data_IF_197458576561
#
_entry.id   IF_197458576561
#
_cell.length_a   1.000
_cell.length_b   1.000
_cell.length_c   1.000
_cell.angle_alpha   90.00
_cell.angle_beta   90.00
_cell.angle_gamma   90.00
#
_symmetry.space_group_name_H-M   'P 1'
#
loop_
_entity.id
_entity.type
_entity.pdbx_description
1 polymer ?
#
# COMPACT_ATOMS: atom_id res chain seq x y z
N UNK A 1 7.58 13.28 7.81
CA UNK A 1 7.80 14.20 6.42
C UNK A 1 7.41 15.93 7.00
N UNK A 2 6.33 15.75 7.25
CA UNK A 2 5.77 16.98 7.43
C UNK A 2 6.54 17.74 8.76
N UNK A 3 6.81 17.57 9.58
CA UNK A 3 7.41 17.95 10.95
C UNK A 3 8.58 18.24 10.33
N UNK A 4 9.33 17.41 9.58
CA UNK A 4 10.50 17.36 9.25
C UNK A 4 11.98 19.08 8.68
N UNK A 5 12.75 18.95 9.23
CA UNK A 5 13.68 19.97 8.81
C UNK A 5 14.22 19.55 7.64
N UNK A 6 14.99 18.04 7.32
CA UNK A 6 15.49 17.38 6.48
C UNK A 6 14.49 16.50 5.89
N UNK A 7 14.62 16.21 4.34
CA UNK A 7 13.94 15.01 3.90
C UNK A 7 14.77 14.93 2.80
N UNK A 8 15.44 13.55 2.70
CA UNK A 8 16.02 13.24 1.90
C UNK A 8 15.73 11.94 0.98
N UNK A 9 15.54 12.27 -0.33
CA UNK A 9 14.63 10.70 -1.71
C UNK A 9 16.00 10.25 -1.85
N UNK A 10 15.74 9.33 -1.68
CA UNK A 10 16.51 8.26 -2.53
C UNK A 10 15.91 7.29 -3.60
N UNK A 11 16.14 6.97 -4.63
CA UNK A 11 15.65 6.41 -5.71
C UNK A 11 14.03 6.30 -5.45
N UNK A 12 13.00 7.03 -4.81
CA UNK A 12 12.04 6.51 -4.41
C UNK A 12 11.04 7.43 -5.17
N UNK A 13 11.58 7.82 -6.35
CA UNK A 13 10.12 9.04 -7.57
C UNK A 13 9.15 9.73 -6.76
N UNK A 14 9.00 9.76 -5.37
CA UNK A 14 7.91 11.05 -4.83
C UNK A 14 6.77 10.87 -5.92
N UNK A 15 5.97 9.51 -5.87
CA UNK A 15 4.63 9.50 -6.65
C UNK A 15 3.61 10.36 -5.69
N UNK A 16 2.39 10.97 -6.59
CA UNK A 16 1.47 11.39 -5.81
C UNK A 16 0.70 10.21 -4.13
N UNK A 17 1.44 9.17 -4.26
CA UNK A 17 0.68 8.05 -2.92
C UNK A 17 1.70 8.82 -1.80
N UNK A 18 3.42 9.44 -2.39
CA UNK A 18 4.33 10.03 -1.46
C UNK A 18 3.81 11.13 -0.85
N UNK A 19 3.58 12.13 -2.02
CA UNK A 19 3.46 13.59 -1.78
C UNK A 19 2.10 14.03 -1.82
N UNK A 20 0.85 13.25 -1.88
CA UNK A 20 -0.62 13.94 -1.76
C UNK A 20 -0.97 14.50 -2.85
N UNK A 21 -2.09 15.17 -3.04
CA UNK A 21 -2.44 15.49 -3.88
C UNK A 21 -2.73 17.31 -4.09
N UNK A 22 -1.71 17.86 -2.50
CA UNK A 22 -1.88 19.31 -1.99
C UNK A 22 -0.38 19.08 -2.24
N UNK A 23 0.30 18.35 -3.46
CA UNK A 23 2.09 18.44 -3.47
C UNK A 23 2.90 20.24 -3.22
N UNK A 24 2.10 20.75 -3.49
CA UNK A 24 2.81 21.83 -3.07
C UNK A 24 3.40 22.66 -1.41
N UNK A 25 2.49 21.74 -0.95
CA UNK A 25 2.88 21.74 0.48
C UNK A 25 3.62 20.78 1.21
N UNK A 26 4.09 19.84 0.53
CA UNK A 26 4.83 19.03 0.94
C UNK A 26 5.89 18.80 1.44
N UNK A 27 6.38 18.88 2.25
CA UNK A 27 7.68 18.85 3.02
C UNK A 27 8.28 20.43 3.09
N UNK A 28 6.95 21.32 3.30
CA UNK A 28 6.87 22.64 3.06
C UNK A 28 8.24 23.38 4.10
N UNK A 29 8.38 23.06 5.24
CA UNK A 29 9.23 23.25 6.30
C UNK A 29 10.56 22.66 6.15
N UNK A 30 11.11 22.08 5.29
CA UNK A 30 12.33 20.57 5.16
C UNK A 30 13.07 21.68 4.32
N UNK A 31 14.39 21.23 4.46
CA UNK A 31 15.46 21.30 3.31
C UNK A 31 15.11 19.98 2.29
N UNK A 32 14.77 19.34 1.17
CA UNK A 32 14.51 18.57 0.02
C UNK A 32 15.75 18.01 -0.57
N UNK A 33 16.25 17.39 -0.27
CA UNK A 33 17.30 16.59 -1.17
C UNK A 33 16.59 15.42 -2.03
N UNK A 34 16.56 14.97 -3.33
CA UNK A 34 16.20 14.50 -3.92
C UNK A 34 17.14 13.60 -5.13
N UNK A 35 17.36 12.43 -5.06
CA UNK A 35 18.22 11.69 -5.66
C UNK A 35 17.36 10.93 -6.71
N UNK A 36 17.65 10.43 -7.88
CA UNK A 36 17.51 9.81 -8.85
C UNK A 36 18.13 9.48 -9.93
N UNK A 37 18.37 8.20 -10.18
CA UNK A 37 18.81 7.74 -11.67
C UNK A 37 18.17 8.29 -12.71
N UNK A 38 17.17 8.96 -12.98
CA UNK A 38 16.48 9.71 -14.12
C UNK A 38 16.34 10.92 -13.88
N UNK A 39 17.03 12.02 -15.13
CA UNK A 39 17.18 13.18 -14.79
C UNK A 39 15.41 13.96 -15.02
N UNK A 40 14.53 12.99 -16.05
CA UNK A 40 13.57 13.55 -16.05
C UNK A 40 12.80 13.51 -14.39
N UNK A 41 12.55 12.74 -13.95
CA UNK A 41 12.03 12.40 -12.55
C UNK A 41 12.80 13.74 -11.98
N UNK A 42 13.63 14.44 -11.46
CA UNK A 42 14.36 15.69 -10.91
C UNK A 42 13.85 16.56 -11.76
N UNK A 43 13.42 16.72 -12.79
CA UNK A 43 12.90 17.89 -13.38
C UNK A 43 11.42 18.51 -12.91
N UNK A 44 11.19 16.92 -12.68
CA UNK A 44 8.97 17.51 -12.51
C UNK A 44 8.52 18.35 -11.45
N UNK A 45 7.94 19.46 -11.86
CA UNK A 45 6.93 20.33 -11.64
C UNK A 45 6.33 20.34 -9.87
N UNK A 46 5.90 19.01 -10.08
CA UNK A 46 4.86 18.65 -8.72
C UNK A 46 5.90 18.22 -7.16
N UNK A 47 7.27 18.53 -7.42
CA UNK A 47 8.11 18.34 -6.38
C UNK A 47 8.82 19.31 -5.86
N UNK A 48 8.61 20.14 -4.83
CA UNK A 48 10.32 20.95 -4.52
C UNK A 48 10.82 20.56 -4.19
N UNK A 49 12.85 20.93 -4.78
CA UNK A 49 13.61 20.22 -4.23
C UNK A 49 15.02 21.13 -4.10
N UNK A 50 15.21 21.17 -3.24
CA UNK A 50 16.00 22.53 -2.97
C UNK A 50 17.61 21.83 -3.56
N UNK A 51 17.57 20.54 -3.60
CA UNK A 51 19.01 19.80 -3.93
C UNK A 51 19.28 18.84 -4.74
N UNK A 52 19.46 18.45 -6.32
CA UNK A 52 19.07 17.28 -6.81
C UNK A 52 20.56 16.89 -7.18
N UNK A 53 20.68 15.39 -7.07
CA UNK A 53 21.60 14.60 -7.43
C UNK A 53 21.27 13.53 -7.84
N UNK A 54 22.25 13.64 -9.56
CA UNK A 54 21.63 12.69 -10.58
C UNK A 54 22.83 11.65 -10.37
N UNK A 55 22.18 10.35 -9.91
CA UNK A 55 23.28 9.51 -9.77
C UNK A 55 22.18 8.20 -9.35
N UNK A 56 23.13 6.73 -9.77
CA UNK A 56 22.53 5.68 -9.34
C UNK A 56 22.42 5.85 -7.14
N UNK A 57 21.59 5.03 -6.68
CA UNK A 57 21.56 5.32 -5.16
C UNK A 57 22.75 4.73 -4.64
N UNK A 58 23.04 3.06 -5.29
CA UNK A 58 23.95 2.54 -4.69
C UNK A 58 24.99 3.27 -4.77
N UNK A 59 25.60 4.30 -5.42
CA UNK A 59 26.94 4.83 -5.94
C UNK A 59 26.52 6.13 -5.15
N UNK A 60 25.89 6.58 -5.23
CA UNK A 60 25.59 7.56 -3.58
C UNK A 60 25.62 7.22 -2.61
N UNK A 61 24.93 6.41 -1.98
CA UNK A 61 25.08 5.86 -0.90
C UNK A 61 26.49 5.54 -0.05
N UNK A 62 27.13 4.91 -1.14
CA UNK A 62 28.69 4.19 -0.98
C UNK A 62 29.56 5.11 -1.07
N UNK A 63 29.24 6.23 -2.07
CA UNK A 63 30.54 7.55 -1.46
C UNK A 63 30.12 8.32 -0.66
N UNK A 64 28.09 8.60 0.06
CA UNK A 64 27.96 8.97 1.41
C UNK A 64 28.68 8.58 2.63
N UNK A 65 29.05 7.21 2.49
CA UNK A 65 29.33 6.08 3.11
C UNK A 65 30.89 6.45 3.61
N UNK A 66 31.80 6.52 2.54
CA UNK A 66 33.01 7.26 2.55
C UNK A 66 33.51 7.93 3.02
N UNK A 67 32.38 8.97 2.44
CA UNK A 67 32.69 10.57 3.05
C UNK A 67 32.36 10.35 4.78
N UNK A 68 31.91 10.06 5.17
CA UNK A 68 31.01 9.92 6.74
C UNK A 68 32.20 9.31 7.07
N UNK A 69 33.20 8.50 6.93
CA UNK A 69 33.90 7.80 7.27
C UNK A 69 35.36 8.42 7.62
N UNK A 70 35.68 9.51 6.01
CA UNK A 70 36.61 10.21 6.12
C UNK A 70 36.78 11.32 6.98
N UNK A 71 35.52 12.13 7.34
CA UNK A 71 35.08 13.53 8.39
C UNK A 71 35.22 12.75 9.66
N UNK A 72 34.76 11.42 10.02
CA UNK A 72 34.41 10.67 11.45
C UNK A 72 36.18 10.56 12.08
N UNK A 73 37.18 10.01 11.03
CA UNK A 73 38.67 9.58 11.30
C UNK A 73 39.24 10.84 11.65
N UNK A 74 38.64 12.32 10.64
CA UNK A 74 39.13 13.51 11.03
C UNK A 74 39.13 14.40 12.16
N UNK A 75 37.83 13.57 12.47
CA UNK A 75 37.55 14.07 13.63
C UNK A 75 36.09 15.53 13.95
N UNK A 76 36.30 16.01 12.38
CA UNK A 76 35.19 16.78 11.93
C UNK A 76 34.17 16.32 11.94
N UNK A 77 33.34 15.52 12.59
CA UNK A 77 32.37 15.21 12.82
C UNK A 77 31.84 15.32 14.28
N UNK A 78 30.70 15.57 14.52
CA UNK A 78 30.52 15.54 16.37
C UNK A 78 29.88 13.84 16.34
N UNK A 79 30.16 13.30 17.86
CA UNK A 79 30.32 12.03 18.09
C UNK A 79 29.24 12.16 19.42
N UNK A 80 27.76 11.21 19.48
CA UNK A 80 27.55 10.78 18.40
C UNK A 80 27.02 11.54 17.41
N UNK A 81 26.89 10.95 16.03
CA UNK A 81 26.20 11.39 15.02
C UNK A 81 24.73 11.89 15.00
N UNK A 82 23.96 11.44 16.24
CA UNK A 82 22.58 11.75 16.07
C UNK A 82 22.55 12.14 17.79
N UNK A 83 22.02 13.17 17.82
CA UNK A 83 21.46 13.88 19.41
C UNK A 83 20.51 13.58 19.78
N UNK A 84 19.61 13.08 18.87
CA UNK A 84 17.75 13.26 18.81
C UNK A 84 17.29 13.98 18.13
N UNK A 85 17.62 15.47 17.81
CA UNK A 85 16.87 16.63 17.49
C UNK A 85 15.98 16.84 17.90
N UNK A 86 15.16 18.45 17.18
CA UNK A 86 14.11 18.26 18.67
C UNK A 86 12.77 17.59 17.67
N UNK A 87 11.98 17.37 19.04
CA UNK A 87 10.18 16.90 18.72
C UNK A 87 9.33 17.52 18.85
N UNK A 88 8.40 16.94 19.31
CA UNK A 88 7.56 17.51 20.09
C UNK A 88 7.68 18.19 21.45
N UNK A 89 7.26 18.77 22.37
CA UNK A 89 7.27 19.32 23.89
C UNK A 89 7.74 18.05 24.70
N UNK A 90 9.29 18.19 25.33
CA UNK A 90 9.75 17.18 26.07
C UNK A 90 9.93 15.73 25.59
N UNK A 91 10.01 15.86 24.15
CA UNK A 91 10.57 14.47 23.45
C UNK A 91 11.83 15.02 22.27
N UNK A 92 12.64 14.37 22.19
CA UNK A 92 13.49 14.13 20.97
C UNK A 92 12.56 13.74 19.41
N UNK A 93 13.48 14.02 18.76
CA UNK A 93 12.87 13.46 17.25
C UNK A 93 12.67 12.24 17.23
N UNK A 94 13.34 11.42 17.70
CA UNK A 94 13.27 9.82 17.51
C UNK A 94 12.14 9.38 18.57
N UNK A 95 11.97 10.02 19.78
CA UNK A 95 10.78 9.52 20.55
C UNK A 95 9.52 9.69 20.08
N UNK A 96 9.23 11.18 19.72
CA UNK A 96 8.18 11.90 18.57
C UNK A 96 7.89 10.63 17.99
N UNK A 97 8.72 9.96 17.09
CA UNK A 97 8.62 9.30 15.66
C UNK A 97 8.19 8.07 16.10
N UNK A 98 8.23 7.54 17.40
CA UNK A 98 8.16 6.61 18.02
C UNK A 98 6.65 6.16 18.64
N UNK A 99 6.34 7.33 19.32
CA UNK A 99 4.92 8.27 19.90
C UNK A 99 4.19 7.99 18.71
N UNK A 100 4.30 8.32 17.51
CA UNK A 100 3.42 8.69 16.87
C UNK A 100 2.93 6.95 16.16
N UNK A 101 4.49 6.33 16.15
CA UNK A 101 4.35 4.84 15.16
C UNK A 101 3.43 4.14 16.66
N UNK A 102 3.31 4.42 17.53
CA UNK A 102 2.59 3.74 18.25
C UNK A 102 0.67 3.94 18.27
N UNK A 103 0.44 5.00 18.65
CA UNK A 103 -0.46 6.01 18.99
C UNK A 103 -1.20 6.07 17.28
N UNK A 104 -0.60 5.88 16.06
CA UNK A 104 -1.56 5.60 14.88
C UNK A 104 -0.72 4.63 14.23
N UNK A 105 -1.37 3.45 14.38
CA UNK A 105 -0.49 1.66 14.14
C UNK A 105 -1.67 2.09 12.54
N UNK A 106 -1.18 1.17 11.30
CA UNK A 106 -2.09 1.25 9.88
C UNK A 106 -2.90 0.49 10.60
N UNK A 107 -2.73 -0.61 10.84
CA UNK A 107 -3.57 -2.00 11.30
C UNK A 107 -4.40 -1.29 12.54
N UNK A 108 -5.25 -1.34 12.74
CA UNK A 108 -6.34 -0.66 14.08
C UNK A 108 -6.60 -2.22 14.69
N UNK A 109 -6.97 -2.18 16.03
CA UNK A 109 -7.68 -3.19 16.85
C UNK A 109 -9.28 -3.69 15.74
N UNK A 110 -9.80 -2.58 15.26
CA UNK A 110 -11.10 -2.56 14.50
C UNK A 110 -10.59 -3.54 13.42
N UNK A 111 -9.53 -3.74 12.84
CA UNK A 111 -9.81 -4.45 11.54
C UNK A 111 -9.45 -5.30 11.66
N UNK A 112 -8.67 -6.25 13.30
CA UNK A 112 -8.54 -7.88 13.65
C UNK A 112 -10.02 -8.39 14.28
N UNK A 113 -10.30 -6.95 15.13
CA UNK A 113 -12.12 -7.53 15.98
C UNK A 113 -12.96 -7.77 15.47
N UNK A 114 -12.73 -8.03 13.84
CA UNK A 114 -14.55 -8.57 13.40
C UNK A 114 -15.47 -9.58 14.03
N UNK A 115 -16.13 -9.85 14.37
CA UNK A 115 -17.13 -10.92 14.54
C UNK A 115 -17.21 -11.97 13.24
N UNK A 116 -17.57 -13.09 14.06
CA UNK A 116 -17.76 -14.08 12.99
C UNK A 116 -18.84 -14.41 12.20
N UNK A 117 -19.94 -13.37 12.04
CA UNK A 117 -20.69 -12.80 11.33
C UNK A 117 -20.75 -12.05 10.53
N UNK A 118 -19.30 -11.33 10.20
CA UNK A 118 -18.66 -9.82 9.53
C UNK A 118 -18.09 -10.66 8.54
N UNK A 119 -18.46 -10.25 7.60
CA UNK A 119 -16.52 -10.58 5.97
C UNK A 119 -15.66 -10.24 6.58
N UNK A 120 -14.61 -10.62 6.33
CA UNK A 120 -13.24 -10.69 6.84
C UNK A 120 -12.63 -8.97 6.13
N UNK A 121 -11.76 -8.72 6.98
CA UNK A 121 -11.84 -7.38 6.82
C UNK A 121 -9.78 -7.43 6.29
N UNK A 122 -9.94 -6.55 4.63
CA UNK A 122 -8.22 -6.64 4.13
C UNK A 122 -7.18 -6.51 4.97
N UNK A 123 -7.02 -5.92 5.71
CA UNK A 123 -5.74 -5.33 6.71
C UNK A 123 -5.88 -6.70 7.31
N UNK A 124 -6.79 -7.15 8.08
CA UNK A 124 -6.60 -8.37 9.01
C UNK A 124 -5.91 -9.16 7.50
N UNK A 125 -6.25 -10.01 6.67
CA UNK A 125 -5.70 -10.49 5.52
C UNK A 125 -4.08 -10.26 5.10
N UNK A 126 -3.77 -8.84 4.68
CA UNK A 126 -2.46 -8.21 4.57
C UNK A 126 -1.57 -8.72 5.85
N UNK A 127 -2.41 -8.74 7.25
CA UNK A 127 -1.63 -8.79 8.27
C UNK A 127 -0.93 -9.84 8.68
N UNK A 128 -2.20 -10.96 8.30
CA UNK A 128 -1.94 -12.66 8.31
C UNK A 128 -1.28 -13.20 7.56
N UNK A 129 -1.51 -12.79 6.17
CA UNK A 129 -0.38 -13.34 5.16
C UNK A 129 0.99 -12.71 5.59
N UNK A 130 1.10 -11.57 5.36
CA UNK A 130 2.41 -10.85 5.61
C UNK A 130 3.25 -11.42 6.23
N UNK A 131 2.73 -11.75 7.66
CA UNK A 131 3.18 -12.06 8.92
C UNK A 131 4.20 -13.66 8.94
N UNK A 132 3.18 -14.47 8.25
CA UNK A 132 3.71 -15.96 8.12
C UNK A 132 4.57 -16.28 6.88
N UNK A 133 4.64 -14.91 6.04
CA UNK A 133 5.98 -15.17 4.87
C UNK A 133 7.18 -15.66 5.21
N UNK A 134 8.04 -16.29 4.99
CA UNK A 134 9.57 -16.23 5.09
C UNK A 134 10.20 -14.59 4.24
N UNK A 135 11.33 -14.82 4.71
CA UNK A 135 12.62 -13.69 4.32
C UNK A 135 12.56 -14.31 2.61
N UNK A 136 13.04 -13.22 1.97
CA UNK A 136 13.38 -13.85 0.73
C UNK A 136 11.81 -14.03 -0.35
N UNK A 137 10.75 -13.78 0.33
CA UNK A 137 9.60 -14.18 -0.82
C UNK A 137 9.08 -12.99 -1.49
N UNK A 138 8.73 -13.42 -2.36
CA UNK A 138 8.11 -12.19 -3.60
C UNK A 138 6.62 -12.45 -3.46
N UNK A 139 6.43 -11.37 -3.47
CA UNK A 139 4.87 -10.93 -3.76
C UNK A 139 4.34 -10.23 -4.54
N UNK A 140 3.16 -10.61 -5.70
CA UNK A 140 2.91 -9.52 -7.01
C UNK A 140 2.06 -9.04 -6.34
N UNK A 141 1.69 -7.99 -6.94
CA UNK A 141 -0.13 -7.10 -6.60
C UNK A 141 -0.31 -6.53 -7.57
N UNK A 142 -1.82 -6.51 -7.61
CA UNK A 142 -2.80 -6.17 -8.52
C UNK A 142 -2.94 -4.83 -7.83
N UNK A 143 -3.52 -4.26 -8.31
CA UNK A 143 -4.30 -2.56 -8.70
C UNK A 143 -5.56 -2.70 -7.25
N UNK A 144 -6.52 -1.87 -6.99
CA UNK A 144 -7.37 -1.86 -6.22
C UNK A 144 -7.03 -2.26 -4.79
N UNK A 145 -8.17 -3.10 -4.08
CA UNK A 145 -7.57 -3.10 -2.48
C UNK A 145 -6.92 -3.84 -2.26
N UNK A 146 -6.23 -4.52 -3.14
CA UNK A 146 -4.80 -5.45 -2.96
C UNK A 146 -3.68 -4.42 -2.83
N UNK A 147 -3.50 -3.54 -3.30
CA UNK A 147 -2.65 -2.80 -3.53
C UNK A 147 -2.58 -1.57 -2.67
N UNK A 148 -3.63 -1.46 -2.20
CA UNK A 148 -3.88 -0.18 -1.34
C UNK A 148 -3.51 -0.67 0.13
N UNK A 149 -4.54 -1.84 0.73
CA UNK A 149 -4.20 -2.21 2.07
C UNK A 149 -2.68 -3.24 1.97
N UNK A 150 -2.22 -3.75 1.21
CA UNK A 150 -0.80 -3.97 0.53
C UNK A 150 0.04 -3.34 0.84
N UNK A 151 0.25 -1.94 0.59
CA UNK A 151 1.21 -1.10 0.58
C UNK A 151 0.63 -0.57 1.60
N UNK A 152 -0.30 -0.29 2.50
CA UNK A 152 -0.04 0.08 3.79
C UNK A 152 0.45 -0.66 4.76
N UNK A 153 -0.42 -2.19 5.20
CA UNK A 153 -0.27 -2.81 5.87
C UNK A 153 0.68 -3.90 5.95
N UNK A 154 1.26 -4.43 4.56
CA UNK A 154 2.39 -5.54 4.54
C UNK A 154 3.48 -5.23 5.27
N UNK A 155 4.10 -6.64 5.81
CA UNK A 155 5.11 -6.32 7.23
C UNK A 155 6.47 -7.16 6.01
N UNK A 156 6.96 -6.13 5.63
CA UNK A 156 8.31 -6.59 4.57
C UNK A 156 9.20 -7.01 5.51
N UNK A 157 9.96 -8.03 5.28
CA UNK A 157 10.90 -8.63 5.54
C UNK A 157 12.61 -8.81 5.07
N UNK A 158 13.66 -9.18 5.31
CA UNK A 158 14.86 -8.67 5.00
C UNK A 158 14.40 -10.36 3.47
N UNK A 159 15.20 -9.30 2.02
CA UNK A 159 15.49 -9.73 1.12
C UNK A 159 13.94 -10.08 0.43
N UNK A 160 12.80 -9.59 0.93
CA UNK A 160 11.65 -9.69 0.10
C UNK A 160 11.40 -8.29 -0.45
N UNK A 161 10.72 -8.92 -2.23
CA UNK A 161 9.80 -8.45 -2.88
C UNK A 161 8.61 -8.07 -3.23
N UNK A 162 8.32 -6.94 -3.28
CA UNK A 162 6.53 -6.37 -2.93
C UNK A 162 6.69 -5.73 -4.36
N UNK A 163 6.02 -6.40 -5.49
CA UNK A 163 6.02 -6.22 -6.96
C UNK A 163 4.51 -5.48 -6.95
N UNK A 164 4.82 -4.21 -7.23
CA UNK A 164 3.33 -3.52 -7.81
C UNK A 164 3.20 -2.49 -9.04
N UNK A 165 2.44 -2.36 -9.49
CA UNK A 165 2.11 -1.53 -10.93
C UNK A 165 1.66 -0.07 -10.48
N UNK A 166 2.02 0.46 -9.41
CA UNK A 166 1.38 1.50 -8.62
C UNK A 166 1.57 2.57 -9.75
N UNK A 167 2.15 3.17 -10.52
CA UNK A 167 2.18 4.05 -11.32
C UNK A 167 1.33 4.34 -12.40
N UNK A 168 1.24 3.12 -13.05
CA UNK A 168 -0.07 2.85 -14.51
C UNK A 168 -1.52 2.28 -13.77
N UNK A 169 -1.16 1.86 -12.31
CA UNK A 169 -2.36 1.17 -12.17
C UNK A 169 -3.10 0.42 -12.81
N UNK A 170 -2.82 -0.80 -13.73
CA UNK A 170 -3.42 -1.50 -14.88
C UNK A 170 -3.68 -2.47 -13.57
N UNK A 171 -5.44 -2.47 -13.78
CA UNK A 171 -6.03 -3.99 -13.27
C UNK A 171 -5.61 -4.84 -14.90
N UNK A 172 -5.75 -6.42 -14.29
CA UNK A 172 -5.19 -7.10 -14.52
C UNK A 172 -3.77 -7.64 -14.96
N UNK A 173 -3.14 -6.46 -14.81
CA UNK A 173 -1.28 -6.51 -14.71
C UNK A 173 -0.91 -8.04 -13.61
N UNK A 174 -1.52 -8.40 -12.36
CA UNK A 174 -0.77 -9.24 -11.83
C UNK A 174 -0.90 -10.85 -12.39
N UNK A 175 -1.95 -11.11 -12.55
CA UNK A 175 -1.74 -12.21 -12.98
C UNK A 175 -0.56 -12.88 -14.36
N UNK A 176 -0.36 -11.90 -15.18
CA UNK A 176 0.55 -12.18 -16.00
C UNK A 176 2.63 -11.37 -15.46
N UNK A 177 2.30 -11.03 -14.30
CA UNK A 177 3.73 -10.60 -13.66
C UNK A 177 3.79 -11.81 -13.20
N UNK A 178 2.85 -12.26 -11.58
CA UNK A 178 3.69 -13.31 -11.41
C UNK A 178 3.43 -14.41 -12.21
N UNK A 179 3.16 -14.68 -13.18
CA UNK A 179 3.73 -15.61 -14.30
C UNK A 179 5.30 -15.19 -14.45
N UNK A 180 5.66 -14.38 -15.04
CA UNK A 180 6.91 -13.57 -15.08
C UNK A 180 7.77 -13.84 -14.36
N UNK A 181 7.41 -13.46 -12.98
CA UNK A 181 7.91 -13.56 -11.87
C UNK A 181 8.70 -15.12 -11.78
N UNK A 182 7.43 -16.08 -11.19
CA UNK A 182 7.75 -17.15 -11.49
C UNK A 182 8.74 -17.87 -12.53
N UNK A 183 8.51 -17.48 -13.67
CA UNK A 183 9.68 -17.67 -14.93
C UNK A 183 11.17 -17.08 -14.64
N UNK A 184 11.04 -15.54 -14.04
CA UNK A 184 12.30 -15.62 -13.50
C UNK A 184 13.46 -16.08 -12.03
N UNK A 185 11.77 -16.64 -11.12
CA UNK A 185 12.56 -17.22 -10.02
C UNK A 185 12.22 -18.71 -10.09
N UNK A 186 13.05 -19.12 -10.97
CA UNK A 186 12.30 -21.11 -10.72
C UNK A 186 12.21 -22.09 -9.41
N UNK A 187 11.44 -22.64 -9.39
CA UNK A 187 11.07 -23.46 -7.61
C UNK A 187 10.68 -22.27 -6.59
N UNK A 188 10.73 -21.02 -6.79
CA UNK A 188 9.86 -20.17 -5.17
C UNK A 188 8.43 -20.08 -5.87
N UNK A 189 8.18 -20.22 -4.51
CA UNK A 189 6.29 -19.99 -4.53
C UNK A 189 6.36 -18.66 -4.60
N UNK A 190 5.20 -18.05 -5.76
CA UNK A 190 4.86 -16.49 -5.75
C UNK A 190 3.60 -16.15 -4.77
N UNK A 191 3.78 -15.41 -4.20
CA UNK A 191 2.44 -14.90 -3.83
C UNK A 191 2.08 -14.09 -4.79
N UNK A 192 0.49 -14.08 -4.96
CA UNK A 192 -0.31 -13.04 -5.58
C UNK A 192 -1.31 -12.57 -4.85
N UNK A 193 -1.38 -11.14 -4.79
CA UNK A 193 -2.36 -10.37 -4.05
C UNK A 193 -3.41 -10.04 -5.17
N UNK A 194 -4.41 -10.45 -4.94
CA UNK A 194 -5.69 -9.85 -6.33
C UNK A 194 -6.85 -9.54 -6.15
N UNK A 195 -7.35 -8.89 -6.58
CA UNK A 195 -8.85 -8.39 -6.52
C UNK A 195 -9.67 -9.28 -7.42
N UNK A 196 -11.35 -9.08 -7.23
CA UNK A 196 -12.20 -10.26 -8.48
C UNK A 196 -12.25 -9.63 -9.63
N UNK A 197 -12.50 -8.26 -9.18
CA UNK A 197 -12.65 -7.62 -10.45
C UNK A 197 -11.24 -7.08 -11.09
N UNK A 198 -10.21 -7.13 -11.13
CA UNK A 198 -8.77 -7.07 -11.75
C UNK A 198 -8.71 -8.43 -11.81
N UNK A 199 -9.11 -9.92 -11.07
CA UNK A 199 -8.33 -10.79 -12.26
C UNK A 199 -9.21 -11.57 -13.15
N UNK A 200 -10.09 -10.84 -13.72
CA UNK A 200 -11.26 -10.74 -14.76
C UNK A 200 -10.51 -10.68 -15.82
N UNK A 201 -9.02 -9.69 -16.40
CA UNK A 201 -9.04 -8.81 -17.14
C UNK A 201 -8.53 -9.85 -18.06
N UNK A 202 -7.59 -10.65 -17.25
CA UNK A 202 -6.30 -11.79 -17.77
C UNK A 202 -6.29 -13.13 -17.46
N UNK A 203 -8.48 -13.51 -17.21
CA UNK A 203 -8.66 -14.89 -16.44
C UNK A 203 -8.47 -15.73 -17.16
N UNK A 204 -8.24 -16.10 -18.52
CA UNK A 204 -7.24 -16.91 -18.73
C UNK A 204 -5.84 -17.44 -18.85
N UNK A 205 -5.20 -16.66 -17.99
CA UNK A 205 -3.91 -16.90 -17.59
C UNK A 205 -3.35 -18.25 -16.48
N UNK A 206 -4.80 -18.29 -16.05
CA UNK A 206 -5.17 -19.31 -15.05
C UNK A 206 -4.61 -20.53 -15.58
N UNK A 207 -5.39 -20.66 -17.09
CA UNK A 207 -4.00 -22.12 -17.76
C UNK A 207 -2.86 -21.74 -18.29
N UNK A 208 -2.59 -20.39 -18.42
CA UNK A 208 -0.95 -20.64 -18.48
C UNK A 208 -0.31 -21.62 -16.51
N UNK A 209 -1.05 -20.53 -15.98
CA UNK A 209 -0.12 -21.03 -14.94
C UNK A 209 -0.19 -22.31 -14.52
N UNK A 210 -1.44 -23.39 -15.00
CA UNK A 210 -1.63 -24.51 -15.13
C UNK A 210 -0.90 -25.61 -15.62
N UNK A 211 -0.67 -24.93 -16.63
CA UNK A 211 0.63 -25.70 -17.72
C UNK A 211 1.42 -25.87 -17.87
N UNK A 212 2.63 -24.71 -17.20
CA UNK A 212 3.67 -24.33 -16.70
C UNK A 212 3.42 -25.08 -15.25
N UNK A 213 3.18 -25.23 -14.67
CA UNK A 213 2.99 -25.83 -13.07
C UNK A 213 4.02 -24.81 -12.43
N UNK A 214 3.35 -23.97 -12.37
CA UNK A 214 4.19 -22.72 -11.80
C UNK A 214 3.49 -22.11 -10.31
N UNK A 215 4.50 -22.28 -9.33
CA UNK A 215 3.77 -22.05 -8.33
C UNK A 215 3.39 -20.78 -7.17
N UNK A 216 2.28 -20.49 -8.16
CA UNK A 216 1.92 -19.51 -7.79
C UNK A 216 0.50 -19.30 -6.65
N UNK A 217 0.87 -19.01 -5.49
CA UNK A 217 -0.43 -18.84 -4.17
C UNK A 217 -1.57 -17.57 -4.51
N UNK A 218 -2.88 -17.92 -5.29
CA UNK A 218 -3.37 -16.55 -5.49
C UNK A 218 -4.68 -16.14 -4.41
N UNK A 219 -4.25 -15.14 -3.72
CA UNK A 219 -5.08 -14.38 -2.46
C UNK A 219 -6.19 -13.73 -3.26
N UNK A 220 -7.15 -14.48 -3.56
CA UNK A 220 -8.03 -13.02 -3.71
C UNK A 220 -9.19 -12.34 -3.20
N UNK A 221 -8.81 -11.30 -3.00
CA UNK A 221 -9.53 -10.43 -2.58
C UNK A 221 -11.42 -10.10 -2.92
N UNK A 222 -11.89 -11.04 -2.76
CA UNK A 222 -13.36 -10.71 -3.10
C UNK A 222 -14.46 -9.79 -2.13
N UNK A 223 -14.74 -8.40 -3.06
CA UNK A 223 -15.43 -7.33 -2.66
C UNK A 223 -16.35 -7.36 -3.29
N UNK A 224 -16.44 -8.35 -4.19
CA UNK A 224 -18.21 -7.81 -5.16
C UNK A 224 -17.66 -6.93 -6.39
N UNK A 225 -16.75 -6.28 -6.43
CA UNK A 225 -16.88 -5.13 -7.43
C UNK A 225 -15.62 -4.37 -7.37
N UNK A 226 -15.86 -3.05 -8.18
CA UNK A 226 -14.50 -2.21 -8.26
C UNK A 226 -14.51 -1.28 -7.00
N UNK A 227 -14.06 -1.81 -5.72
CA UNK A 227 -14.24 -0.90 -4.28
C UNK A 227 -13.83 0.55 -4.76
N UNK A 228 -12.57 0.47 -4.92
CA UNK A 228 -11.95 1.99 -5.47
C UNK A 228 -12.89 3.08 -6.24
N UNK A 229 -13.62 2.68 -7.17
CA UNK A 229 -14.65 3.55 -7.86
C UNK A 229 -16.28 3.66 -6.86
N UNK A 230 -16.20 2.43 -6.20
CA UNK A 230 -17.50 2.61 -5.76
C UNK A 230 -17.28 3.69 -4.59
N UNK A 231 -16.33 3.75 -3.43
CA UNK A 231 -15.96 4.53 -2.54
C UNK A 231 -16.56 6.09 -2.96
N UNK A 232 -15.33 6.18 -4.52
CA UNK A 232 -15.89 7.59 -5.43
C UNK A 232 -16.70 8.06 -5.58
N UNK A 233 -17.98 7.01 -5.89
CA UNK A 233 -19.18 7.47 -6.85
C UNK A 233 -20.47 7.58 -5.69
N UNK A 234 -19.71 6.54 -4.06
CA UNK A 234 -20.44 6.72 -2.80
C UNK A 234 -20.08 8.13 -2.58
N UNK A 235 -19.53 8.47 -2.26
CA UNK A 235 -18.53 9.86 -1.68
C UNK A 235 -18.87 11.31 -2.49
N UNK A 236 -19.30 11.07 -3.93
CA UNK A 236 -19.26 12.42 -4.83
C UNK A 236 -20.43 12.62 -5.33
N UNK A 237 -20.87 11.21 -5.67
CA UNK A 237 -21.96 11.60 -6.37
C UNK A 237 -23.60 10.81 -5.32
N UNK A 238 -23.02 9.49 -4.67
CA UNK A 238 -24.38 9.32 -3.64
C UNK A 238 -24.75 7.74 -4.54
N UNK A 239 -26.01 7.36 -4.34
CA UNK A 239 -26.98 6.61 -4.72
C UNK A 239 -27.65 6.74 -5.64
N UNK A 240 -27.77 5.94 -6.56
CA UNK A 240 -27.47 4.67 -6.84
C UNK A 240 -26.29 4.33 -7.70
N UNK A 241 -25.43 3.62 -7.46
CA UNK A 241 -24.17 3.22 -7.82
C UNK A 241 -24.27 2.21 -9.43
N UNK A 242 -23.59 3.10 -10.20
CA UNK A 242 -23.45 2.30 -11.33
C UNK A 242 -22.45 1.45 -12.00
N UNK A 243 -22.49 0.33 -12.41
CA UNK A 243 -21.28 -0.42 -12.76
C UNK A 243 -19.65 -0.66 -12.39
N UNK A 244 -20.79 -0.42 -10.64
CA UNK A 244 -19.30 -0.88 -9.87
C UNK A 244 -19.23 -2.14 -8.66
N UNK A 245 -20.19 -2.79 -9.02
CA UNK A 245 -20.37 -4.65 -8.02
C UNK A 245 -21.64 -4.73 -7.92
N UNK A 246 -22.30 -5.72 -7.56
CA UNK A 246 -23.14 -6.87 -7.32
C UNK A 246 -24.03 -5.59 -6.31
N UNK A 247 -23.53 -4.74 -5.85
CA UNK A 247 -24.91 -3.64 -5.10
C UNK A 247 -25.02 -2.06 -6.23
N UNK A 248 -24.78 -2.83 -7.23
CA UNK A 248 -24.68 -1.31 -8.48
C UNK A 248 -26.06 -1.82 -9.14
N UNK A 249 -26.89 -0.41 -9.93
CA UNK A 249 -27.60 -0.69 -10.51
C UNK A 249 -28.89 -0.13 -10.30
N UNK A 250 -29.71 0.65 -10.63
CA UNK A 250 -31.36 1.30 -11.02
C UNK A 250 -32.17 0.44 -10.43
N UNK A 251 -32.27 -1.13 -11.26
CA UNK A 251 -33.29 -2.07 -11.09
C UNK A 251 -32.80 -3.71 -10.79
N UNK A 252 -31.86 -3.49 -9.75
CA UNK A 252 -31.05 -4.91 -9.39
C UNK A 252 -29.62 -4.27 -10.37
N UNK A 253 -28.70 -5.09 -9.58
CA UNK A 253 -27.12 -5.80 -9.67
C UNK A 253 -26.94 -5.43 -11.25
N UNK A 254 -26.69 -4.35 -11.55
CA UNK A 254 -25.97 -4.64 -13.39
C UNK A 254 -24.42 -4.80 -13.11
N UNK A 255 -24.01 -5.35 -12.66
CA UNK A 255 -22.50 -5.92 -12.46
C UNK A 255 -22.45 -7.10 -11.94
N UNK A 256 -21.97 -8.76 -12.53
CA UNK A 256 -21.75 -9.75 -11.55
C UNK A 256 -20.51 -10.27 -12.08
N UNK A 257 -20.01 -11.33 -10.58
CA UNK A 257 -18.67 -11.92 -11.31
C UNK A 257 -18.90 -13.11 -11.24
N UNK A 258 -18.21 -14.41 -11.71
CA UNK A 258 -18.26 -15.72 -11.97
C UNK A 258 -17.94 -16.18 -10.44
N UNK A 259 -18.65 -17.39 -10.47
CA UNK A 259 -18.19 -17.85 -9.07
C UNK A 259 -16.61 -18.71 -9.35
N UNK A 260 -15.20 -18.03 -8.31
CA UNK A 260 -14.35 -18.21 -8.31
C UNK A 260 -13.99 -19.79 -8.20
N UNK A 261 -15.00 -20.41 -7.28
CA UNK A 261 -14.65 -21.95 -6.78
C UNK A 261 -15.13 -22.77 -7.99
N UNK A 262 -16.46 -22.00 -9.13
CA UNK A 262 -16.55 -22.78 -10.50
C UNK A 262 -15.08 -22.80 -10.84
N UNK A 263 -14.65 -21.52 -10.94
CA UNK A 263 -13.39 -21.39 -12.24
C UNK A 263 -12.28 -22.24 -11.78
N UNK A 264 -11.62 -21.68 -10.29
CA UNK A 264 -10.84 -22.87 -9.72
C UNK A 264 -11.13 -24.14 -10.61
N UNK A 265 -12.25 -24.93 -10.05
CA UNK A 265 -12.54 -26.32 -10.48
C UNK A 265 -12.11 -26.54 -11.76
N UNK A 266 -12.82 -25.67 -12.56
CA UNK A 266 -12.82 -25.68 -14.08
C UNK A 266 -11.12 -25.82 -14.71
N UNK A 267 -10.74 -24.91 -13.94
CA UNK A 267 -8.95 -24.79 -14.32
C UNK A 267 -8.12 -25.62 -13.62
N UNK A 268 -8.53 -26.42 -12.51
CA UNK A 268 -8.04 -27.63 -12.15
C UNK A 268 -7.18 -26.99 -10.56
N UNK A 269 -7.71 -25.81 -10.29
CA UNK A 269 -7.05 -25.46 -8.63
C UNK A 269 -7.50 -26.16 -7.57
N UNK A 270 -6.66 -26.37 -6.82
CA UNK A 270 -7.31 -26.68 -5.54
C UNK A 270 -7.76 -25.11 -4.87
N UNK A 271 -8.96 -25.16 -3.68
CA UNK A 271 -9.76 -24.05 -3.54
C UNK A 271 -9.72 -23.98 -2.19
N UNK A 272 -9.28 -22.95 -1.64
CA UNK A 272 -9.28 -22.15 -0.22
C UNK A 272 -10.26 -20.80 -0.28
N UNK A 273 -11.73 -21.30 1.28
CA UNK A 273 -12.21 -20.10 1.00
C UNK A 273 -12.36 -19.79 2.63
N UNK A 274 -11.95 -18.14 2.67
CA UNK A 274 -12.10 -17.65 4.00
C UNK A 274 -13.43 -16.73 4.13
N UNK A 275 -14.29 -16.55 4.79
CA UNK A 275 -15.61 -15.78 5.06
C UNK A 275 -15.23 -14.70 5.95
N UNK A 276 -14.64 -15.11 7.35
CA UNK A 276 -14.20 -14.23 8.23
C UNK A 276 -13.00 -14.21 8.88
N UNK A 277 -12.61 -12.95 9.85
CA UNK A 277 -11.81 -12.90 10.11
C UNK A 277 -10.94 -14.08 11.14
N UNK A 278 -12.03 -14.89 11.74
CA UNK A 278 -11.40 -16.25 12.50
C UNK A 278 -11.10 -17.01 11.62
N UNK A 279 -10.80 -16.69 10.26
CA UNK A 279 -10.87 -18.15 9.40
C UNK A 279 -9.26 -17.85 8.95
N UNK A 280 -9.14 -16.13 8.31
CA UNK A 280 -7.38 -16.05 8.21
C UNK A 280 -6.88 -16.68 8.50
N UNK A 281 -6.05 -16.98 9.50
CA UNK A 281 -4.71 -17.92 9.84
C UNK A 281 -4.67 -18.81 9.34
N UNK A 282 -5.64 -19.82 9.22
CA UNK A 282 -5.77 -21.23 8.95
C UNK A 282 -5.93 -21.21 7.58
N UNK A 283 -6.83 -20.30 6.56
CA UNK A 283 -6.62 -20.40 5.28
C UNK A 283 -5.28 -19.97 4.55
N UNK A 284 -5.01 -19.52 5.17
CA UNK A 284 -3.39 -18.77 4.91
C UNK A 284 -2.56 -20.10 4.69
N UNK A 285 -2.03 -20.09 6.31
CA UNK A 285 -1.26 -21.87 6.26
C UNK A 285 -1.48 -22.88 5.48
N UNK A 286 -2.99 -22.74 5.55
CA UNK A 286 -3.14 -24.15 4.60
C UNK A 286 -2.88 -23.96 3.21
N UNK A 287 -3.23 -22.51 2.59
CA UNK A 287 -2.98 -22.30 0.70
C UNK A 287 -1.49 -22.23 1.18
N UNK A 288 -0.57 -22.04 2.06
CA UNK A 288 0.63 -21.68 1.79
C UNK A 288 1.66 -23.48 1.97
N UNK A 289 1.08 -24.47 2.76
CA UNK A 289 1.59 -25.58 2.70
C UNK A 289 1.02 -26.17 1.54
N UNK A 290 0.24 -25.78 0.73
CA UNK A 290 0.15 -27.10 -0.54
C UNK A 290 1.37 -26.74 -1.79
N UNK A 291 1.48 -27.66 -2.16
CA UNK A 291 2.17 -27.79 -3.45
C UNK A 291 1.71 -27.30 -4.71
N UNK A 292 2.32 -26.53 -5.42
CA UNK A 292 1.58 -26.26 -6.70
C UNK A 292 1.03 -24.88 -6.67
N UNK A 293 0.20 -24.24 -7.85
CA UNK A 293 -0.99 -23.28 -7.63
C UNK A 293 -2.14 -23.26 -6.80
N UNK A 294 -2.15 -22.66 -6.17
CA UNK A 294 -3.77 -22.54 -5.44
C UNK A 294 -4.60 -21.45 -5.74
N UNK A 295 -5.77 -21.39 -5.03
CA UNK A 295 -6.77 -20.61 -4.89
C UNK A 295 -7.37 -19.98 -3.66
N UNK A 296 -6.89 -18.82 -3.40
CA UNK A 296 -7.37 -18.44 -1.77
C UNK A 296 -8.08 -17.35 -1.79
N UNK A 297 -9.84 -17.85 -1.96
CA UNK A 297 -10.47 -16.47 -1.79
C UNK A 297 -11.02 -15.98 -0.77
N UNK A 298 -10.89 -15.09 -0.96
CA UNK A 298 -11.71 -14.23 1.48
C UNK A 298 -12.64 -12.92 0.67
N UNK A 299 -13.66 -13.47 0.75
CA UNK A 299 -14.88 -12.44 1.42
C UNK A 299 -14.80 -11.35 1.83
N UNK A 300 -14.46 -9.97 1.38
CA UNK A 300 -14.09 -9.01 2.46
C UNK A 300 -15.98 -7.87 2.56
N UNK A 301 -15.49 -7.41 3.70
CA UNK A 301 -16.86 -6.25 3.10
C UNK A 301 -16.89 -5.34 2.00
N UNK A 302 -18.11 -5.35 1.56
CA UNK A 302 -18.29 -4.00 0.57
C UNK A 302 -17.54 -2.80 0.77
N UNK A 303 -18.15 -2.09 1.72
CA UNK A 303 -18.21 -1.25 2.43
C UNK A 303 -16.59 -1.11 3.61
N UNK A 304 -15.40 -1.85 2.83
CA UNK A 304 -14.07 -1.79 3.57
C UNK A 304 -13.40 -0.41 3.26
N UNK A 305 -13.03 0.16 4.76
CA UNK A 305 -12.71 1.87 4.59
C UNK A 305 -10.96 1.58 4.37
N UNK A 306 -10.51 2.59 3.52
CA UNK A 306 -9.05 2.33 3.33
C UNK A 306 -8.62 3.75 4.46
N UNK A 307 -7.82 3.62 5.38
CA UNK A 307 -6.95 4.64 6.31
C UNK A 307 -5.94 4.10 7.07
N UNK A 308 -5.27 5.27 6.84
CA UNK A 308 -5.42 6.35 6.68
C UNK A 308 -5.45 6.86 4.87
N UNK A 309 -5.93 7.75 4.68
CA UNK A 309 -5.75 8.21 3.00
C UNK A 309 -5.77 9.65 2.80
N UNK A 310 -5.33 10.02 1.83
CA UNK A 310 -5.30 11.48 1.22
C UNK A 310 -6.53 11.35 0.67
N UNK A 311 -7.52 12.35 0.92
CA UNK A 311 -8.75 12.79 0.41
C UNK A 311 -9.29 13.90 0.78
N UNK A 312 -10.24 14.54 -0.46
CA UNK A 312 -11.09 15.30 -0.62
C UNK A 312 -11.82 16.03 0.86
N UNK A 313 -11.43 16.99 1.50
CA UNK A 313 -12.36 17.75 2.43
C UNK A 313 -13.58 18.48 1.48
N UNK A 314 -14.86 18.16 2.29
CA UNK A 314 -15.86 18.78 1.55
C UNK A 314 -16.09 20.73 2.57
N UNK A 315 -15.85 21.63 1.90
CA UNK A 315 -15.84 22.89 2.95
C UNK A 315 -17.50 22.97 3.09
N UNK A 316 -17.64 23.94 3.82
CA UNK A 316 -19.38 24.79 4.37
C UNK A 316 -19.82 24.99 3.22
N UNK A 317 -18.97 25.43 2.49
CA UNK A 317 -19.63 26.48 1.04
C UNK A 317 -20.09 25.25 -0.01
N UNK A 318 -19.60 23.44 -0.18
CA UNK A 318 -19.75 22.93 -0.67
C UNK A 318 -18.67 22.29 -1.90
N UNK A 319 -17.91 23.19 -1.52
CA UNK A 319 -16.08 23.40 -2.40
C UNK A 319 -15.38 22.17 -1.97
N UNK A 320 -14.93 21.76 -2.90
CA UNK A 320 -13.67 19.86 -2.27
C UNK A 320 -12.28 21.22 -2.45
N UNK A 321 -11.60 20.63 -1.30
CA UNK A 321 -10.41 21.16 -1.20
C UNK A 321 -9.20 19.60 -1.36
N UNK A 322 -8.28 19.86 -1.49
CA UNK A 322 -7.06 18.51 -1.08
C UNK A 322 -6.42 19.35 -0.13
N UNK A 323 -6.61 18.60 1.06
CA UNK A 323 -5.86 18.80 2.96
C UNK A 323 -4.39 19.00 2.52
N UNK A 324 -3.62 18.98 3.12
CA UNK A 324 -1.75 19.06 3.11
C UNK A 324 -1.93 17.99 3.72
N UNK A 325 -0.94 17.10 3.41
CA UNK A 325 -0.26 15.71 3.81
C UNK A 325 -0.88 15.37 4.93
N UNK A 326 -0.12 15.97 6.11
CA UNK A 326 -0.23 15.95 7.53
C UNK A 326 -1.87 15.77 7.95
N UNK A 327 -2.73 16.25 6.78
CA UNK A 327 -4.36 16.15 7.13
C UNK A 327 -5.36 15.11 6.60
N UNK A 328 -4.80 13.26 6.54
CA UNK A 328 -5.18 12.38 6.01
C UNK A 328 -6.63 11.96 6.57
N UNK A 329 -7.21 11.31 5.83
CA UNK A 329 -9.04 10.44 6.34
C UNK A 329 -8.93 9.42 7.45
N UNK A 330 -9.00 9.16 8.19
CA UNK A 330 -10.43 9.87 8.75
C UNK A 330 -9.36 10.85 9.68
N UNK A 331 -9.97 12.25 9.22
CA UNK A 331 -9.49 13.45 9.63
C UNK A 331 -9.75 13.73 11.01
N UNK A 332 -8.64 14.15 12.07
CA UNK A 332 -8.03 13.81 13.15
C UNK A 332 -9.03 15.39 13.66
N UNK A 333 -9.20 15.43 14.75
CA UNK A 333 -9.77 16.37 15.56
C UNK A 333 -8.59 17.59 15.74
N UNK A 334 -9.00 18.90 15.54
CA UNK A 334 -7.94 19.84 15.74
C UNK A 334 -6.96 20.35 16.88
N UNK A 335 -7.52 19.96 17.77
CA UNK A 335 -6.78 19.72 18.90
C UNK A 335 -5.67 18.64 19.14
N UNK A 336 -5.96 17.54 18.16
CA UNK A 336 -5.18 16.87 18.52
C UNK A 336 -4.01 16.89 17.14
N UNK A 337 -4.41 16.70 15.87
CA UNK A 337 -3.83 17.21 15.19
C UNK A 337 -2.68 18.60 15.20
N UNK A 338 -3.10 19.98 15.56
CA UNK A 338 -2.53 20.97 16.39
C UNK A 338 -1.56 20.16 17.23
N UNK A 339 -2.02 19.04 18.24
CA UNK A 339 -0.68 18.95 19.48
C UNK A 339 0.08 18.01 18.55
N UNK A 340 0.33 17.35 17.35
CA UNK A 340 1.14 16.60 16.12
C UNK A 340 1.67 17.17 15.59
N UNK A 341 1.53 18.88 15.39
CA UNK A 341 2.63 19.60 14.52
C UNK A 341 3.58 20.60 15.11
N UNK A 342 4.70 20.21 14.93
CA UNK A 342 6.00 21.09 15.27
C UNK A 342 6.18 22.22 14.42
N UNK A 343 5.79 22.13 12.93
CA UNK A 343 5.55 23.21 12.08
C UNK A 343 3.94 23.82 12.07
N UNK A 344 4.26 25.36 11.39
CA UNK A 344 2.67 25.81 11.45
C UNK A 344 1.61 25.00 10.60
N UNK A 345 1.19 25.01 11.11
CA UNK A 345 -0.36 23.93 10.72
C UNK A 345 -0.84 24.94 9.20
N UNK A 346 -1.02 24.26 7.89
CA UNK A 346 -2.24 25.31 7.09
C UNK A 346 -3.59 24.79 7.71
N UNK A 347 -4.49 25.44 7.72
CA UNK A 347 -5.83 25.60 8.01
C UNK A 347 -6.80 25.85 6.91
N UNK A 348 -7.07 24.75 6.36
CA UNK A 348 -7.91 25.11 4.56
C UNK A 348 -9.38 25.42 4.76
#
# INVERSE_FOLDING_TARGET
MQNSDLVFSVGSRLSIRQVGYNYETWARAAYVIVNDVDQEELKKPSVHADMRVHADAADLLAKMDQVLKEEQDAGRLPMPLFDGGEGLPGMNWLETCRMWKEKYPVILPKHMNHGDEEPANVYALVKELSSRLPENQITVVGNGSACVAGGHGYIIKKGQRFITNSAMASMGYDLPAAIGVSMAEPGKDIILLTGDGSIQMNLQELQTIIHHRLPVKIFLINNGGYHSIRQSQKNFFGEPLVGVGVDSGFHGPDLSFPSMEKLAWAYGYPYVKAMHNSQLGQAVEQTLAMDGPVICEVFVSLDQVFEPKSSARKMPDGTLTSPPLEDLAPFLPDEEMDANMIIPRIRG
#
